data_IF_113695273406
#
_entry.id   IF_113695273406
#
_cell.length_a   1.000
_cell.length_b   1.000
_cell.length_c   1.000
_cell.angle_alpha   90.00
_cell.angle_beta   90.00
_cell.angle_gamma   90.00
#
_symmetry.space_group_name_H-M   'P 1'
#
loop_
_entity.id
_entity.type
_entity.pdbx_description
1 polymer ?
#
# COMPACT_ATOMS: atom_id res chain seq x y z
N UNK A 1 10.01 12.45 8.89
CA UNK A 1 9.93 11.02 8.23
C UNK A 1 9.97 9.96 9.56
N UNK A 2 8.62 9.43 9.40
CA UNK A 2 8.17 8.38 10.43
C UNK A 2 8.83 6.73 10.07
N UNK A 3 8.77 6.51 11.26
CA UNK A 3 9.50 4.96 11.28
C UNK A 3 8.62 4.00 10.95
N UNK A 4 9.13 2.87 10.69
CA UNK A 4 8.51 1.95 10.10
C UNK A 4 9.04 0.62 10.36
N UNK A 5 8.60 -0.55 11.16
CA UNK A 5 9.67 -1.60 11.52
C UNK A 5 10.93 -1.77 12.66
N UNK A 6 11.86 -2.01 12.22
CA UNK A 6 12.86 -1.91 13.29
C UNK A 6 13.93 -0.79 12.58
N UNK A 7 13.90 -0.98 11.22
CA UNK A 7 15.24 0.39 10.00
C UNK A 7 14.28 0.64 8.67
N UNK A 8 12.86 0.62 9.24
CA UNK A 8 12.26 1.40 8.00
C UNK A 8 11.85 2.79 8.22
N UNK A 9 11.32 3.17 6.97
CA UNK A 9 10.86 4.70 7.19
C UNK A 9 10.01 4.87 6.25
N UNK A 10 8.63 5.88 5.93
CA UNK A 10 8.46 6.53 4.90
C UNK A 10 8.54 8.28 5.13
N UNK A 11 9.00 8.94 4.56
CA UNK A 11 9.09 10.20 4.45
C UNK A 11 8.31 10.90 3.24
N UNK A 12 7.32 11.69 3.16
CA UNK A 12 6.89 12.19 2.10
C UNK A 12 7.94 13.82 1.88
N UNK A 13 8.88 13.29 0.69
CA UNK A 13 9.56 14.35 0.13
C UNK A 13 8.89 15.85 -0.42
N UNK A 14 7.85 15.32 -1.27
CA UNK A 14 6.91 16.61 -1.99
C UNK A 14 5.62 16.44 -2.89
N UNK A 15 5.00 16.74 -2.78
CA UNK A 15 3.68 17.04 -3.56
C UNK A 15 2.99 18.21 -4.39
N UNK A 16 2.39 17.36 -5.12
CA UNK A 16 2.05 18.70 -6.34
C UNK A 16 0.37 18.75 -5.98
N UNK A 17 -0.32 19.92 -6.15
CA UNK A 17 -0.11 20.94 -5.63
C UNK A 17 0.40 21.63 -4.36
N UNK A 18 1.48 22.75 -4.13
CA UNK A 18 1.78 22.79 -2.69
C UNK A 18 0.77 23.02 -2.01
N UNK A 19 -0.12 23.60 -2.14
CA UNK A 19 -1.25 24.26 -1.52
C UNK A 19 -2.33 23.76 -1.61
N UNK A 20 -3.46 23.46 -0.97
CA UNK A 20 -5.30 23.35 -1.29
C UNK A 20 -5.22 22.46 -2.57
N UNK A 21 -4.68 21.02 -1.90
CA UNK A 21 -4.54 19.86 -2.99
C UNK A 21 -6.08 19.69 -3.24
N UNK A 22 -7.14 19.35 -2.13
CA UNK A 22 -8.57 18.92 -2.52
C UNK A 22 -9.27 20.19 -3.13
N UNK A 23 -8.96 21.38 -3.09
CA UNK A 23 -9.17 22.38 -4.33
C UNK A 23 -8.78 22.33 -5.65
N UNK A 24 -7.75 21.90 -5.94
CA UNK A 24 -6.79 21.34 -7.28
C UNK A 24 -7.86 20.45 -8.08
N UNK A 25 -8.20 19.54 -6.84
CA UNK A 25 -9.10 18.29 -7.46
C UNK A 25 -10.59 19.06 -8.63
N UNK A 26 -11.13 19.78 -7.60
CA UNK A 26 -12.42 20.61 -7.69
C UNK A 26 -11.89 21.39 -9.05
N UNK A 27 -10.68 22.18 -9.28
CA UNK A 27 -10.44 23.10 -10.10
C UNK A 27 -10.14 22.25 -11.60
N UNK A 28 -9.85 20.92 -11.43
CA UNK A 28 -9.37 20.22 -12.15
C UNK A 28 -10.54 19.01 -12.77
N UNK A 29 -11.53 19.45 -11.97
CA UNK A 29 -13.11 18.97 -12.78
C UNK A 29 -14.03 20.34 -13.33
N UNK A 30 -13.48 21.18 -12.83
CA UNK A 30 -14.78 22.57 -13.13
C UNK A 30 -13.84 22.88 -14.44
N UNK A 31 -12.80 22.46 -14.76
CA UNK A 31 -12.50 23.03 -16.49
C UNK A 31 -13.28 22.42 -17.37
N UNK A 32 -13.91 21.44 -17.19
CA UNK A 32 -15.05 20.59 -18.22
C UNK A 32 -15.99 21.70 -18.64
N UNK A 33 -16.36 22.55 -17.28
CA UNK A 33 -17.50 23.21 -17.54
C UNK A 33 -16.97 24.82 -17.83
N UNK A 34 -16.30 25.22 -18.70
CA UNK A 34 -15.61 26.35 -18.85
C UNK A 34 -15.58 27.59 -17.75
N UNK A 35 -15.40 28.93 -18.02
CA UNK A 35 -15.06 30.07 -17.03
C UNK A 35 -17.05 30.15 -16.58
N UNK A 36 -17.84 29.62 -16.49
CA UNK A 36 -19.43 29.71 -16.10
C UNK A 36 -19.25 29.20 -14.57
N UNK A 37 -18.71 28.28 -13.95
CA UNK A 37 -18.91 27.84 -12.74
C UNK A 37 -17.92 28.31 -11.80
N UNK A 38 -18.30 29.36 -11.35
CA UNK A 38 -17.84 30.16 -9.56
C UNK A 38 -18.22 29.89 -8.36
N UNK A 39 -18.74 28.58 -8.10
CA UNK A 39 -19.21 27.94 -6.74
C UNK A 39 -18.39 27.75 -6.07
N UNK A 40 -18.20 28.15 -4.72
CA UNK A 40 -17.31 27.20 -3.51
C UNK A 40 -18.04 26.81 -2.47
N UNK A 41 -19.47 27.01 -2.94
CA UNK A 41 -20.19 26.20 -2.27
C UNK A 41 -20.40 24.25 -2.71
N UNK A 42 -19.63 23.90 -2.37
CA UNK A 42 -20.15 22.26 -3.05
C UNK A 42 -18.90 21.74 -3.42
N UNK A 43 -17.74 22.11 -2.82
CA UNK A 43 -16.41 21.68 -3.11
C UNK A 43 -16.36 19.93 -2.73
N UNK A 44 -16.67 19.80 -0.97
CA UNK A 44 -16.84 18.49 -0.61
C UNK A 44 -17.98 17.90 -1.37
N UNK A 45 -19.16 18.27 -1.70
CA UNK A 45 -20.18 17.83 -2.45
C UNK A 45 -19.50 17.13 -4.31
N UNK A 46 -18.63 18.01 -4.72
CA UNK A 46 -18.39 17.51 -5.57
C UNK A 46 -17.20 16.38 -5.78
N UNK A 47 -15.99 16.05 -4.78
CA UNK A 47 -15.15 15.36 -4.82
C UNK A 47 -15.61 14.29 -4.08
N UNK A 48 -17.11 14.16 -3.37
CA UNK A 48 -17.47 12.91 -2.98
C UNK A 48 -18.28 12.37 -4.09
N UNK A 49 -18.98 12.91 -5.13
CA UNK A 49 -19.58 12.83 -6.12
C UNK A 49 -18.71 11.98 -7.54
N UNK A 50 -17.59 12.65 -7.21
CA UNK A 50 -16.30 12.58 -8.56
C UNK A 50 -15.98 10.66 -7.87
N UNK A 51 -15.51 10.55 -6.64
CA UNK A 51 -15.33 9.16 -5.79
C UNK A 51 -16.03 8.25 -6.61
N UNK A 52 -17.43 8.53 -5.96
CA UNK A 52 -18.57 7.53 -6.17
C UNK A 52 -18.98 7.43 -7.63
N UNK A 53 -18.54 8.43 -8.35
CA UNK A 53 -19.26 7.63 -9.85
C UNK A 53 -17.44 7.57 -10.64
N UNK A 54 -16.37 7.12 -9.87
CA UNK A 54 -15.18 6.67 -10.71
C UNK A 54 -14.76 7.67 -11.81
N UNK A 55 -15.04 8.99 -11.46
CA UNK A 55 -14.23 9.79 -12.45
C UNK A 55 -13.04 9.89 -11.85
N UNK A 56 -11.90 9.71 -12.40
CA UNK A 56 -10.29 9.32 -11.79
C UNK A 56 -9.67 10.67 -11.93
N UNK A 57 -9.39 11.18 -13.06
CA UNK A 57 -8.99 11.79 -13.74
C UNK A 57 -8.46 13.01 -13.04
N UNK A 58 -9.63 13.88 -12.42
CA UNK A 58 -9.25 15.06 -11.49
C UNK A 58 -8.08 14.38 -10.19
N UNK A 59 -8.58 13.49 -10.12
CA UNK A 59 -7.66 12.89 -8.54
C UNK A 59 -5.72 12.59 -9.33
N UNK A 60 -5.76 12.78 -10.57
CA UNK A 60 -4.55 12.36 -10.81
C UNK A 60 -3.80 13.83 -11.10
N UNK A 61 -4.36 14.71 -10.85
CA UNK A 61 -3.95 15.72 -10.67
C UNK A 61 -3.06 16.38 -9.43
N UNK A 62 -3.27 15.45 -8.52
CA UNK A 62 -2.38 15.71 -7.12
C UNK A 62 -1.44 14.57 -7.46
N UNK A 63 -0.12 14.92 -6.64
CA UNK A 63 0.82 13.54 -6.96
C UNK A 63 1.73 13.99 -5.70
N UNK A 64 2.13 12.90 -5.58
CA UNK A 64 3.03 12.69 -3.96
C UNK A 64 4.54 12.09 -4.48
N UNK A 65 6.12 12.08 -3.41
CA UNK A 65 6.31 11.93 -3.73
C UNK A 65 7.10 11.50 -2.11
N UNK A 66 7.51 9.99 -2.55
CA UNK A 66 8.05 9.41 -0.77
C UNK A 66 9.41 8.97 -1.06
N UNK A 67 10.14 8.98 -0.23
CA UNK A 67 11.34 8.45 -0.23
C UNK A 67 10.70 6.92 1.02
N UNK A 68 10.86 6.02 0.77
CA UNK A 68 10.89 4.88 1.44
C UNK A 68 11.78 4.12 1.64
N UNK A 69 12.30 3.43 2.92
CA UNK A 69 13.18 2.36 3.26
C UNK A 69 12.16 0.66 3.91
N UNK A 70 12.57 -0.07 3.31
CA UNK A 70 12.27 -1.29 3.42
C UNK A 70 12.38 -2.67 3.18
N UNK A 71 11.95 -3.48 3.86
CA UNK A 71 13.08 -4.51 3.59
C UNK A 71 12.61 -5.34 2.19
N UNK A 72 13.55 -5.98 1.14
CA UNK A 72 13.69 -5.67 -0.32
C UNK A 72 11.93 -7.04 -0.13
N UNK A 73 11.98 -7.81 0.26
CA UNK A 73 10.07 -8.88 0.03
C UNK A 73 9.23 -8.19 0.07
N UNK A 74 8.67 -6.96 1.18
CA UNK A 74 8.10 -5.82 1.04
C UNK A 74 7.95 -5.42 0.12
N UNK A 75 9.00 -4.84 -0.02
CA UNK A 75 9.13 -4.13 -1.53
C UNK A 75 8.59 -4.29 -2.92
N UNK A 76 8.69 -5.37 -2.97
CA UNK A 76 8.60 -6.25 -4.17
C UNK A 76 7.01 -6.15 -4.61
N UNK A 77 6.32 -6.11 -2.90
CA UNK A 77 4.74 -6.02 -3.06
C UNK A 77 4.13 -4.77 -3.29
N UNK A 78 4.76 -3.75 -2.72
CA UNK A 78 4.98 -2.42 -2.81
C UNK A 78 5.08 -2.12 -4.28
N UNK A 79 6.09 -2.45 -4.89
CA UNK A 79 6.28 -2.18 -6.22
C UNK A 79 5.38 -3.16 -7.28
N UNK A 80 4.53 -4.07 -6.63
CA UNK A 80 3.16 -3.95 -7.63
C UNK A 80 2.13 -2.85 -7.95
N UNK A 81 2.32 -2.30 -7.04
CA UNK A 81 1.16 -1.03 -7.95
C UNK A 81 2.15 0.43 -8.68
N UNK A 82 2.35 -0.15 -10.14
CA UNK A 82 3.17 -0.10 -11.16
C UNK A 82 2.96 1.72 -11.48
N UNK A 83 1.64 2.07 -11.56
CA UNK A 83 1.29 2.88 -12.26
C UNK A 83 2.20 3.97 -11.05
N UNK A 84 3.69 4.42 -11.07
CA UNK A 84 4.02 5.10 -9.92
C UNK A 84 5.48 5.52 -11.02
N UNK A 85 6.50 6.11 -10.22
CA UNK A 85 7.72 6.28 -11.06
C UNK A 85 8.33 6.09 -9.84
N UNK A 86 9.96 4.81 -10.08
CA UNK A 86 10.26 4.50 -9.47
C UNK A 86 11.81 4.41 -9.30
N UNK A 87 12.57 4.69 -8.23
CA UNK A 87 14.52 5.25 -8.53
C UNK A 87 14.56 4.65 -7.27
N UNK A 88 15.55 3.22 -7.06
CA UNK A 88 15.61 2.40 -6.07
C UNK A 88 17.14 2.53 -6.07
N UNK A 89 17.60 2.64 -4.50
CA UNK A 89 19.29 1.85 -4.55
C UNK A 89 19.77 1.12 -4.96
N UNK A 90 20.59 1.25 -6.24
CA UNK A 90 21.60 -0.11 -6.68
C UNK A 90 22.60 -0.61 -5.56
N UNK A 91 22.54 -1.72 -4.99
CA UNK A 91 23.38 -2.82 -4.98
C UNK A 91 25.01 -2.76 -5.67
N UNK A 92 24.42 -2.52 -7.11
CA UNK A 92 25.70 -2.72 -8.51
C UNK A 92 26.60 -1.03 -7.87
N UNK A 93 25.87 -0.50 -7.27
CA UNK A 93 26.46 0.92 -7.19
C UNK A 93 27.43 1.39 -5.76
N UNK A 94 26.24 0.71 -5.10
CA UNK A 94 27.10 1.06 -3.52
C UNK A 94 27.06 -0.38 -2.82
N UNK A 95 28.19 -0.60 -1.68
CA UNK A 95 27.90 -1.91 -0.19
C UNK A 95 26.39 -1.66 0.33
N UNK A 96 25.92 -2.35 -0.07
CA UNK A 96 24.34 -2.45 0.91
C UNK A 96 25.05 -2.97 2.41
N UNK A 97 24.00 -1.77 3.22
CA UNK A 97 24.17 -1.50 4.68
C UNK A 97 24.08 -2.90 5.18
N UNK A 98 24.32 -3.22 6.43
CA UNK A 98 24.38 -4.38 7.01
C UNK A 98 22.98 -4.16 7.86
N UNK A 99 21.50 -3.83 7.35
CA UNK A 99 20.53 -4.01 7.81
C UNK A 99 19.72 -4.56 7.19
N UNK A 100 18.93 -5.82 8.09
CA UNK A 100 17.93 -6.68 7.45
C UNK A 100 16.69 -6.24 8.38
N UNK A 101 15.50 -6.56 8.35
CA UNK A 101 14.55 -6.62 8.91
C UNK A 101 14.45 -8.77 9.92
N UNK A 102 14.35 -8.91 11.02
CA UNK A 102 14.57 -10.09 12.00
C UNK A 102 12.92 -9.65 12.95
N UNK A 103 11.87 -10.49 12.54
CA UNK A 103 10.59 -10.30 13.16
C UNK A 103 10.97 -11.12 14.57
N UNK A 104 10.14 -10.24 15.74
CA UNK A 104 10.60 -10.64 17.10
C UNK A 104 9.08 -11.70 17.12
N UNK A 105 7.85 -11.47 16.58
CA UNK A 105 6.83 -12.68 16.53
C UNK A 105 6.55 -13.05 15.02
N UNK A 106 6.37 -14.64 14.85
CA UNK A 106 6.17 -15.49 14.09
C UNK A 106 4.73 -15.54 13.62
N UNK A 107 4.14 -15.43 13.00
CA UNK A 107 2.80 -15.53 12.69
C UNK A 107 2.29 -16.97 11.87
N UNK A 108 1.38 -17.70 12.08
CA UNK A 108 0.95 -18.91 11.26
C UNK A 108 0.54 -18.27 10.41
N UNK A 109 0.39 -20.01 9.45
CA UNK A 109 -0.50 -19.38 7.79
C UNK A 109 -1.65 -19.51 8.31
N UNK A 110 -2.60 -19.01 7.71
CA UNK A 110 -4.25 -18.59 8.07
C UNK A 110 -4.51 -19.83 6.94
N UNK A 111 -5.67 -20.42 7.74
CA UNK A 111 -6.38 -21.80 6.67
C UNK A 111 -7.13 -20.93 5.87
N UNK A 112 -8.00 -19.86 5.72
CA UNK A 112 -8.91 -19.50 4.76
C UNK A 112 -8.62 -18.39 3.99
N UNK A 113 -7.43 -17.76 4.41
CA UNK A 113 -6.66 -16.94 2.95
C UNK A 113 -4.99 -17.70 3.12
N UNK A 114 -4.83 -18.22 1.96
CA UNK A 114 -3.64 -19.09 2.05
C UNK A 114 -2.33 -17.74 1.88
N UNK A 115 -2.68 -16.46 1.73
CA UNK A 115 -1.46 -15.64 1.30
C UNK A 115 -1.72 -14.79 2.76
N UNK A 116 -2.22 -15.02 3.69
CA UNK A 116 -2.75 -14.25 4.96
C UNK A 116 -2.04 -15.30 6.17
N UNK A 117 -1.64 -14.17 7.13
CA UNK A 117 -1.04 -15.13 8.50
C UNK A 117 -2.32 -14.63 9.59
N UNK A 118 -2.18 -15.44 9.93
CA UNK A 118 -2.70 -15.14 11.97
C UNK A 118 -2.68 -16.34 12.97
N UNK A 119 -2.62 -15.98 13.76
CA UNK A 119 -2.04 -16.07 15.21
C UNK A 119 -0.75 -16.06 15.42
N UNK A 120 -0.32 -16.58 16.70
CA UNK A 120 1.11 -16.35 16.82
C UNK A 120 1.69 -17.40 17.31
N UNK A 121 3.05 -17.80 16.09
CA UNK A 121 3.40 -19.23 16.58
C UNK A 121 4.48 -19.12 17.22
N UNK A 122 5.16 -19.60 18.20
CA UNK A 122 6.18 -20.09 18.92
C UNK A 122 7.00 -20.70 18.28
N UNK A 123 8.41 -19.85 18.54
CA UNK A 123 9.71 -20.79 17.47
C UNK A 123 10.43 -21.06 18.12
N UNK A 124 11.03 -22.37 18.08
CA UNK A 124 12.08 -22.64 19.30
C UNK A 124 13.00 -23.29 18.19
N UNK A 125 14.22 -23.13 18.72
CA UNK A 125 15.66 -23.71 18.30
C UNK A 125 15.73 -23.15 16.53
N UNK A 126 15.03 -22.23 16.38
CA UNK A 126 15.78 -21.81 15.16
C UNK A 126 16.50 -20.24 14.87
N UNK A 127 16.97 -20.29 15.03
CA UNK A 127 18.18 -18.98 14.51
C UNK A 127 18.37 -18.14 13.64
N UNK A 128 17.13 -17.61 13.23
CA UNK A 128 17.00 -16.60 12.11
C UNK A 128 18.45 -15.25 12.51
N UNK A 129 18.26 -15.02 13.30
CA UNK A 129 19.51 -13.44 13.55
C UNK A 129 20.55 -14.21 12.43
N UNK A 130 20.94 -15.12 13.65
CA UNK A 130 22.62 -16.21 12.98
C UNK A 130 22.83 -16.53 11.63
N UNK A 131 21.68 -16.74 11.25
CA UNK A 131 21.33 -16.90 9.72
C UNK A 131 21.50 -15.60 8.97
N UNK A 132 21.03 -14.88 9.06
CA UNK A 132 21.03 -13.17 8.74
C UNK A 132 22.75 -12.94 9.04
N UNK A 133 23.07 -13.05 9.96
CA UNK A 133 24.46 -12.83 10.39
C UNK A 133 25.63 -13.47 9.03
N UNK A 134 25.21 -14.63 8.97
CA UNK A 134 26.17 -15.47 8.02
C UNK A 134 25.44 -14.84 6.76
N UNK A 135 24.96 -14.81 6.45
CA UNK A 135 24.60 -13.98 5.24
C UNK A 135 25.43 -12.88 4.94
N UNK A 136 25.41 -11.92 5.63
CA UNK A 136 25.95 -10.54 5.66
C UNK A 136 27.68 -11.23 5.68
N UNK A 137 28.01 -12.18 6.22
CA UNK A 137 29.44 -12.49 6.60
C UNK A 137 30.29 -12.59 5.39
N UNK A 138 29.48 -13.58 4.66
CA UNK A 138 29.58 -14.26 2.77
C UNK A 138 29.65 -13.07 2.24
N UNK A 139 28.86 -11.99 1.91
CA UNK A 139 28.68 -11.10 1.14
C UNK A 139 29.96 -9.75 1.40
N UNK A 140 30.52 -9.50 3.01
CA UNK A 140 31.30 -8.79 2.82
C UNK A 140 32.75 -9.67 2.51
N UNK A 141 32.72 -11.41 2.58
CA UNK A 141 34.14 -12.01 2.48
C UNK A 141 34.07 -12.29 1.03
N UNK A 142 32.93 -12.25 0.37
CA UNK A 142 33.11 -11.65 -1.32
C UNK A 142 33.52 -10.70 -2.14
N UNK A 143 33.05 -9.67 -1.15
CA UNK A 143 33.61 -8.27 -1.49
C UNK A 143 34.99 -8.08 -1.09
N UNK A 144 35.92 -8.82 0.25
CA UNK A 144 37.13 -8.09 0.07
C UNK A 144 37.95 -9.36 -0.69
N UNK A 145 37.31 -9.87 -1.14
CA UNK A 145 37.89 -11.16 -2.13
C UNK A 145 38.08 -10.77 -3.46
N UNK A 146 37.46 -9.72 -3.90
CA UNK A 146 37.23 -9.16 -5.17
C UNK A 146 36.34 -9.21 -5.87
N UNK A 147 35.17 -9.84 -5.45
CA UNK A 147 33.50 -10.39 -6.34
C UNK A 147 33.23 -9.14 -6.24
N UNK A 148 33.09 -8.55 -7.75
CA UNK A 148 31.94 -7.95 -8.03
C UNK A 148 30.31 -7.49 -7.41
N UNK A 149 29.93 -6.55 -6.70
CA UNK A 149 29.21 -5.78 -6.16
C UNK A 149 27.90 -6.76 -6.68
N UNK A 150 27.78 -6.67 -7.94
CA UNK A 150 26.66 -7.40 -8.62
C UNK A 150 26.23 -8.86 -8.57
N UNK A 151 27.38 -9.49 -8.03
CA UNK A 151 27.17 -11.15 -7.71
C UNK A 151 27.49 -11.42 -6.29
N UNK A 152 28.43 -10.23 -5.38
CA UNK A 152 28.16 -10.24 -4.30
C UNK A 152 27.34 -10.16 -3.66
N UNK A 153 26.06 -9.37 -4.06
CA UNK A 153 24.68 -9.26 -3.48
C UNK A 153 23.75 -10.41 -3.42
N UNK A 154 24.31 -11.37 -4.13
CA UNK A 154 23.11 -12.48 -4.42
C UNK A 154 23.17 -13.34 -3.12
N UNK A 155 23.49 -13.46 -2.55
CA UNK A 155 23.93 -13.90 -1.32
C UNK A 155 22.96 -13.26 -0.16
N UNK A 156 22.86 -12.06 -0.24
CA UNK A 156 22.18 -11.28 0.25
C UNK A 156 20.38 -11.87 0.88
N UNK A 157 19.65 -11.55 2.15
CA UNK A 157 18.83 -12.65 2.41
C UNK A 157 17.51 -11.17 1.75
N UNK A 158 16.42 -11.25 1.71
CA UNK A 158 14.73 -10.69 1.06
C UNK A 158 14.71 -10.15 2.58
N UNK A 159 14.80 -9.97 3.62
CA UNK A 159 14.92 -9.18 4.73
C UNK A 159 15.65 -8.21 4.58
N UNK A 160 16.90 -8.09 3.68
CA UNK A 160 17.76 -6.67 3.71
C UNK A 160 16.57 -5.57 3.39
N UNK A 161 16.99 -4.40 3.91
CA UNK A 161 16.54 -3.63 3.43
C UNK A 161 17.43 -2.71 2.47
N UNK A 162 16.06 -1.98 1.78
CA UNK A 162 16.36 -1.30 0.36
C UNK A 162 15.79 0.01 0.37
N UNK A 163 15.99 1.08 -0.38
CA UNK A 163 15.63 2.14 -0.45
C UNK A 163 15.25 2.90 -1.56
N UNK A 164 14.00 3.63 -1.73
CA UNK A 164 13.89 4.29 -3.22
C UNK A 164 13.12 5.26 -3.49
N UNK A 165 12.92 6.42 -3.96
CA UNK A 165 12.14 7.12 -4.35
C UNK A 165 10.47 6.44 -4.67
N UNK A 166 9.37 7.06 -4.64
CA UNK A 166 8.28 6.56 -5.49
C UNK A 166 7.73 7.83 -5.36
N UNK A 167 7.58 8.40 -6.65
CA UNK A 167 6.41 9.11 -6.98
C UNK A 167 5.00 8.53 -7.63
N UNK A 168 3.80 9.15 -7.10
CA UNK A 168 2.79 8.38 -7.49
C UNK A 168 1.29 9.37 -7.31
N UNK A 169 0.45 9.41 -8.15
CA UNK A 169 -0.77 10.50 -8.20
C UNK A 169 -1.80 9.79 -7.25
N UNK A 170 -2.78 11.06 -6.60
CA UNK A 170 -3.41 10.64 -5.88
C UNK A 170 -4.45 9.68 -5.67
N UNK A 171 -4.94 9.39 -7.26
CA UNK A 171 -5.97 8.26 -7.75
C UNK A 171 -5.18 6.83 -7.59
N UNK A 172 -4.13 6.41 -7.89
CA UNK A 172 -3.19 5.14 -7.84
C UNK A 172 -2.36 5.05 -6.66
N UNK A 173 -2.47 6.37 -5.46
CA UNK A 173 -2.31 6.07 -4.30
C UNK A 173 -3.58 5.76 -3.39
N UNK A 174 -4.29 6.10 -3.88
CA UNK A 174 -5.81 5.71 -3.02
C UNK A 174 -6.03 3.95 -3.73
N UNK A 175 -5.82 3.22 -4.88
CA UNK A 175 -5.67 2.11 -5.55
C UNK A 175 -5.10 1.40 -4.55
N UNK A 176 -3.65 1.90 -4.33
CA UNK A 176 -2.66 1.21 -3.48
C UNK A 176 -2.96 1.05 -1.41
N UNK A 177 -3.55 2.47 -0.96
CA UNK A 177 -4.06 2.11 -0.30
C UNK A 177 -5.08 1.21 0.04
N UNK A 178 -5.82 0.91 -0.60
CA UNK A 178 -7.58 0.47 -0.68
C UNK A 178 -6.84 -1.09 0.15
N UNK A 179 -5.64 -1.85 -1.43
CA UNK A 179 -5.36 -2.70 -0.99
C UNK A 179 -4.33 -3.37 -0.03
N UNK A 180 -3.38 -2.38 0.58
CA UNK A 180 -2.83 -2.73 1.58
C UNK A 180 -2.95 -1.95 3.18
N UNK A 181 -4.27 -1.11 3.16
CA UNK A 181 -4.77 -1.06 4.23
C UNK A 181 -5.90 -2.32 4.72
N UNK A 182 -6.26 -3.33 3.82
CA UNK A 182 -7.34 -4.23 4.57
C UNK A 182 -6.04 -4.74 5.26
N UNK A 183 -7.54 -5.91 6.20
CA UNK A 183 -6.78 -6.95 6.85
C UNK A 183 -6.07 -7.88 6.99
N UNK A 184 -6.51 -8.44 5.29
CA UNK A 184 -6.05 -9.34 4.58
C UNK A 184 -4.26 -9.30 4.14
N UNK A 185 -4.00 -7.81 3.97
CA UNK A 185 -2.75 -7.48 3.69
C UNK A 185 -2.01 -7.94 5.16
N UNK A 186 -0.25 -8.23 4.46
CA UNK A 186 0.83 -9.00 5.23
C UNK A 186 0.80 -7.46 6.37
N UNK A 187 1.29 -7.90 7.86
CA UNK A 187 1.23 -7.13 8.38
C UNK A 187 1.92 -5.79 8.51
N UNK A 188 3.67 -6.03 7.81
CA UNK A 188 4.37 -5.39 7.44
C UNK A 188 4.24 -4.21 6.40
N UNK A 189 3.83 -4.81 5.24
CA UNK A 189 2.93 -3.72 4.34
C UNK A 189 1.81 -3.09 4.82
N UNK A 190 0.95 -3.57 5.33
CA UNK A 190 0.43 -2.29 6.15
C UNK A 190 0.52 -1.61 6.82
N UNK A 191 1.36 -1.80 7.27
CA UNK A 191 2.15 -0.74 8.74
C UNK A 191 2.83 0.53 7.55
N UNK A 192 3.35 -0.11 6.67
CA UNK A 192 3.64 1.21 5.55
C UNK A 192 2.78 1.71 5.18
N UNK A 193 1.84 1.17 4.72
CA UNK A 193 0.21 1.60 4.77
C UNK A 193 0.02 2.90 5.40
N UNK A 194 -0.50 2.15 6.36
CA UNK A 194 -0.97 3.31 7.39
C UNK A 194 0.34 4.69 7.48
N UNK A 195 1.18 4.65 7.59
CA UNK A 195 1.92 5.70 7.65
C UNK A 195 2.09 6.70 6.47
N UNK A 196 1.79 5.98 4.88
CA UNK A 196 1.17 6.69 3.87
C UNK A 196 -0.01 7.46 4.00
N UNK A 197 -0.97 6.82 4.86
CA UNK A 197 -2.55 7.58 4.85
C UNK A 197 -2.56 8.38 5.64
N UNK A 198 -1.30 8.05 6.89
CA UNK A 198 -1.69 9.65 7.73
C UNK A 198 -0.70 10.39 7.78
N UNK A 199 0.14 10.39 6.62
CA UNK A 199 0.87 11.59 5.64
C UNK A 199 0.21 12.47 4.89
N UNK A 200 -0.49 12.19 4.27
CA UNK A 200 -1.35 12.43 3.25
C UNK A 200 -2.82 12.91 3.50
N UNK A 201 -3.66 11.91 4.95
CA UNK A 201 -4.29 12.79 5.23
C UNK A 201 -4.74 14.34 5.58
N UNK A 202 -3.80 14.83 6.01
CA UNK A 202 -4.11 16.03 6.46
C UNK A 202 -3.82 17.07 5.39
N UNK A 203 -3.47 16.81 4.19
CA UNK A 203 -3.71 17.52 2.73
C UNK A 203 -4.43 17.38 2.08
N UNK A 204 -5.17 16.46 2.24
CA UNK A 204 -6.00 16.13 1.18
C UNK A 204 -7.62 15.34 1.84
N UNK A 205 -8.07 16.26 3.06
CA UNK A 205 -8.88 15.79 4.17
C UNK A 205 -10.29 15.28 3.79
N UNK A 206 -10.99 16.43 2.38
CA UNK A 206 -11.94 15.60 2.28
C UNK A 206 -11.93 14.67 1.14
N UNK A 207 -11.12 14.45 0.35
CA UNK A 207 -10.84 13.21 -0.72
C UNK A 207 -10.65 11.88 0.78
N UNK A 208 -9.89 12.08 1.24
CA UNK A 208 -9.35 11.00 2.05
C UNK A 208 -10.45 10.48 3.01
N UNK A 209 -11.36 11.26 3.67
CA UNK A 209 -13.15 11.01 4.25
C UNK A 209 -13.96 10.18 3.44
N UNK A 210 -13.99 10.94 1.96
CA UNK A 210 -14.55 10.56 0.98
C UNK A 210 -13.64 8.55 0.72
N UNK A 211 -12.64 8.33 0.57
CA UNK A 211 -12.34 7.27 0.10
C UNK A 211 -12.62 6.61 1.53
N UNK A 212 -12.37 6.84 2.53
CA UNK A 212 -12.74 5.91 3.61
C UNK A 212 -14.42 5.85 3.53
N UNK A 213 -15.00 6.24 3.17
CA UNK A 213 -16.50 6.21 3.15
C UNK A 213 -17.01 5.05 1.85
N UNK A 214 -16.41 5.51 1.20
CA UNK A 214 -16.73 4.83 -0.11
C UNK A 214 -15.63 3.73 -1.04
N UNK A 215 -14.77 3.69 -0.19
CA UNK A 215 -13.60 2.16 -0.82
C UNK A 215 -13.24 1.87 0.11
N UNK A 216 -13.06 2.48 1.63
CA UNK A 216 -12.54 1.20 2.65
C UNK A 216 -13.79 0.48 3.55
N UNK A 217 -14.68 1.29 3.89
CA UNK A 217 -16.04 0.73 4.33
C UNK A 217 -17.15 0.65 3.66
N UNK A 218 -17.11 0.94 2.64
CA UNK A 218 -18.42 0.54 1.21
C UNK A 218 -18.25 -1.11 1.29
N UNK A 219 -19.12 -1.34 1.38
CA UNK A 219 -19.67 -2.81 0.20
C UNK A 219 -20.64 -2.48 -0.65
N UNK A 220 -19.62 -3.18 -1.60
CA UNK A 220 -19.78 -3.50 -3.38
C UNK A 220 -20.76 -4.71 -2.91
N UNK A 221 -21.61 -4.43 -3.55
CA UNK A 221 -22.62 -5.26 -3.82
C UNK A 221 -22.59 -5.73 -5.12
N UNK A 222 -21.87 -7.42 -5.92
CA UNK A 222 -22.61 -7.55 -7.25
C UNK A 222 -24.27 -7.64 -7.69
N UNK A 223 -23.87 -8.08 -9.06
CA UNK A 223 -25.62 -8.31 -9.59
C UNK A 223 -25.96 -9.40 -9.14
N UNK A 224 -25.14 -10.42 -8.89
CA UNK A 224 -25.92 -12.00 -8.67
C UNK A 224 -25.78 -11.81 -6.97
N UNK A 225 -25.12 -11.16 -6.18
CA UNK A 225 -25.71 -10.76 -5.23
C UNK A 225 -26.65 -10.27 -4.56
N UNK A 226 -27.32 -9.22 -5.43
CA UNK A 226 -28.49 -7.98 -5.27
C UNK A 226 -30.19 -9.37 -5.61
N UNK A 227 -29.27 -10.20 -6.91
CA UNK A 227 -30.22 -11.34 -7.04
C UNK A 227 -30.53 -11.86 -6.22
N UNK A 228 -29.29 -12.59 -5.52
CA UNK A 228 -29.79 -13.53 -4.33
C UNK A 228 -30.37 -12.99 -3.24
N UNK A 229 -30.26 -11.64 -2.99
CA UNK A 229 -31.39 -11.06 -2.10
C UNK A 229 -32.60 -10.38 -1.91
N UNK A 230 -32.82 -10.65 -3.34
CA UNK A 230 -34.54 -10.93 -4.03
C UNK A 230 -34.99 -11.49 -4.17
N UNK A 231 -34.51 -12.83 -4.61
CA UNK A 231 -35.19 -14.07 -5.09
C UNK A 231 -35.01 -15.25 -3.90
N UNK A 232 -33.97 -15.20 -3.03
CA UNK A 232 -33.10 -16.37 -2.34
C UNK A 232 -32.08 -17.24 -3.14
N UNK A 233 -31.85 -17.14 -4.03
CA UNK A 233 -31.51 -18.15 -4.53
C UNK A 233 -29.95 -17.93 -4.46
N UNK A 234 -29.24 -18.84 -3.96
CA UNK A 234 -27.62 -18.92 -3.70
C UNK A 234 -26.67 -18.56 -5.24
N UNK A 235 -25.71 -17.33 -4.64
CA UNK A 235 -24.77 -17.68 -6.05
C UNK A 235 -24.47 -18.73 -6.09
N UNK A 236 -23.92 -18.69 -7.65
CA UNK A 236 -23.62 -20.13 -8.12
C UNK A 236 -22.04 -20.93 -8.13
N UNK A 237 -21.11 -20.02 -7.68
CA UNK A 237 -19.97 -20.05 -7.78
C UNK A 237 -19.78 -20.57 -5.96
N UNK A 238 -19.28 -21.41 -4.99
CA UNK A 238 -18.86 -21.87 -3.79
C UNK A 238 -17.89 -20.70 -3.32
N UNK A 239 -16.97 -19.66 -4.04
CA UNK A 239 -15.96 -18.55 -2.90
C UNK A 239 -17.09 -17.61 -3.71
N UNK A 240 -17.86 -17.10 -4.57
CA UNK A 240 -18.72 -16.10 -4.23
C UNK A 240 -19.93 -16.15 -3.00
N UNK A 241 -20.29 -17.16 -2.78
CA UNK A 241 -21.27 -17.62 -2.21
C UNK A 241 -20.45 -17.34 -0.88
N UNK A 242 -19.21 -17.87 -0.47
CA UNK A 242 -18.75 -17.20 0.96
C UNK A 242 -18.24 -15.86 0.97
N UNK A 243 -18.00 -15.10 0.17
CA UNK A 243 -17.66 -13.56 0.34
C UNK A 243 -18.79 -13.28 0.49
N UNK A 244 -19.84 -13.53 -0.01
CA UNK A 244 -21.18 -12.65 -0.09
C UNK A 244 -21.96 -13.29 1.49
N UNK A 245 -21.57 -14.51 1.94
CA UNK A 245 -22.37 -14.85 3.21
C UNK A 245 -20.68 -13.83 4.73
N UNK A 246 -20.05 -13.15 4.06
CA UNK A 246 -19.51 -12.49 4.70
C UNK A 246 -19.53 -10.81 5.03
N UNK A 247 -20.42 -10.65 4.03
CA UNK A 247 -20.76 -9.16 3.48
C UNK A 247 -22.55 -9.54 3.91
N UNK A 248 -23.20 -10.35 4.27
CA UNK A 248 -24.25 -10.17 4.80
C UNK A 248 -24.28 -10.15 6.51
N UNK A 249 -23.65 -11.03 7.05
CA UNK A 249 -22.83 -10.78 8.45
C UNK A 249 -22.54 -9.06 8.72
N UNK A 250 -21.66 -8.62 8.03
CA UNK A 250 -21.93 -7.05 8.25
C UNK A 250 -22.49 -6.15 7.79
N UNK A 251 -23.85 -6.48 7.06
CA UNK A 251 -24.78 -5.83 6.66
C UNK A 251 -25.90 -6.29 7.82
N UNK A 252 -25.72 -7.24 8.15
CA UNK A 252 -26.95 -7.85 9.66
C UNK A 252 -27.94 -8.63 8.32
N UNK A 253 -28.11 -9.16 7.98
CA UNK A 253 -28.89 -9.31 6.83
C UNK A 253 -28.80 -10.96 6.68
#
# INVERSE_FOLDING_TARGET
MTRVLDHGFVRLVDHMPQQDLDASIVQAARVSYGDGTKSTRGDRGLIRYLLRHWHTTPFEMVEFKFHIKMPIYIARQHLRHRTASVNELSARYSVVPKEYYDPTLFRGQSVVNHQGSEGIVEVNGVETTQALEQAFGVYEQLLEQGVCREQARGVLPQSTYTEFYWKINLHNLMHYLQLRLDHHAQQEIREYAEVIYNLIEPLVPITMQAFLDFRVNGIFLTGPEIETIRTGRNVESPGEQREFEEKKKILGI
#
